data_IF_218199965536
#
_entry.id   IF_218199965536
#
_cell.length_a   1.000
_cell.length_b   1.000
_cell.length_c   1.000
_cell.angle_alpha   90.00
_cell.angle_beta   90.00
_cell.angle_gamma   90.00
#
_symmetry.space_group_name_H-M   'P 1'
#
loop_
_entity.id
_entity.type
_entity.pdbx_description
1 polymer ?
#
# COMPACT_ATOMS: atom_id res chain seq x y z
N UNK A 1 1.15 24.75 0.49
CA UNK A 1 0.29 23.92 0.27
C UNK A 1 0.26 22.65 1.25
N UNK A 2 0.13 22.13 2.20
CA UNK A 2 0.30 21.11 2.80
C UNK A 2 -1.22 20.73 2.51
N UNK A 3 -1.11 19.38 1.53
CA UNK A 3 -2.66 18.93 0.98
C UNK A 3 -3.20 17.96 2.18
N UNK A 4 -4.03 18.12 3.03
CA UNK A 4 -4.89 16.65 3.50
C UNK A 4 -4.23 15.75 3.64
N UNK A 5 -3.85 14.72 4.38
CA UNK A 5 -3.70 13.31 4.33
C UNK A 5 -4.83 12.82 4.53
N UNK A 6 -5.71 12.36 3.74
CA UNK A 6 -7.18 11.60 3.53
C UNK A 6 -6.74 10.10 3.83
N UNK A 7 -7.11 9.62 4.89
CA UNK A 7 -6.87 8.65 5.48
C UNK A 7 -8.19 7.51 5.24
N UNK A 8 -8.09 6.88 4.28
CA UNK A 8 -9.20 5.86 3.72
C UNK A 8 -8.95 4.77 4.82
N UNK A 9 -10.37 4.77 5.64
CA UNK A 9 -10.92 3.74 6.63
C UNK A 9 -11.48 2.65 5.58
N UNK A 10 -11.05 1.59 6.02
CA UNK A 10 -11.75 0.03 5.21
C UNK A 10 -11.81 -0.78 6.55
N UNK A 11 -13.24 -1.69 6.91
CA UNK A 11 -13.06 -3.05 7.24
C UNK A 11 -13.23 -3.74 6.55
N UNK A 12 -12.72 -5.20 7.13
CA UNK A 12 -12.47 -6.29 6.46
C UNK A 12 -13.18 -7.32 7.70
N UNK A 13 -12.95 -8.53 7.23
CA UNK A 13 -13.62 -9.83 8.26
C UNK A 13 -12.45 -10.51 7.87
N UNK A 14 -11.92 -11.04 9.00
CA UNK A 14 -10.88 -12.12 9.23
C UNK A 14 -11.01 -13.13 7.93
N UNK A 15 -9.96 -13.65 7.73
CA UNK A 15 -9.67 -14.50 6.50
C UNK A 15 -10.06 -14.04 5.21
N UNK A 16 -10.49 -12.75 5.00
CA UNK A 16 -11.10 -12.12 3.82
C UNK A 16 -9.64 -11.51 3.24
N UNK A 17 -9.96 -10.95 1.85
CA UNK A 17 -9.06 -10.13 0.82
C UNK A 17 -9.36 -8.75 1.11
N UNK A 18 -8.44 -7.65 1.09
CA UNK A 18 -8.49 -6.59 0.64
C UNK A 18 -7.71 -5.57 -0.26
N UNK A 19 -8.44 -5.40 -1.03
CA UNK A 19 -6.96 -4.41 -2.35
C UNK A 19 -7.49 -2.73 -2.17
N UNK A 20 -6.31 -2.68 -1.55
CA UNK A 20 -6.29 -0.75 -1.56
C UNK A 20 -5.44 -0.15 -2.53
N UNK A 21 -7.11 0.76 -3.19
CA UNK A 21 -6.74 1.29 -4.58
C UNK A 21 -6.53 2.71 -4.43
N UNK A 22 -5.51 3.29 -4.40
CA UNK A 22 -4.98 4.58 -4.60
C UNK A 22 -5.47 5.41 -5.88
N UNK A 23 -6.39 4.59 -6.78
CA UNK A 23 -7.18 5.60 -8.15
C UNK A 23 -5.86 6.18 -8.86
N UNK A 24 -4.26 5.99 -8.60
CA UNK A 24 -3.61 6.68 -9.45
C UNK A 24 -3.96 7.15 -10.67
N UNK A 25 -3.58 7.77 -11.47
CA UNK A 25 -3.74 8.61 -13.11
C UNK A 25 -2.59 7.50 -13.46
N UNK A 26 -2.70 6.72 -14.64
CA UNK A 26 -2.09 6.03 -15.34
C UNK A 26 -1.28 6.12 -16.53
N UNK A 27 -1.65 7.73 -16.35
CA UNK A 27 -1.17 8.83 -17.55
C UNK A 27 0.23 9.53 -16.97
N UNK A 28 -0.01 9.63 -15.66
CA UNK A 28 1.62 9.67 -15.31
C UNK A 28 2.55 8.76 -14.60
N UNK A 29 3.53 8.91 -15.39
CA UNK A 29 5.07 7.82 -15.17
C UNK A 29 5.87 7.92 -13.93
N UNK A 30 4.95 7.04 -12.91
CA UNK A 30 5.89 7.14 -11.76
C UNK A 30 6.79 6.24 -11.67
N UNK A 31 8.26 6.83 -11.04
CA UNK A 31 9.34 6.36 -11.25
C UNK A 31 9.60 4.91 -9.83
N UNK A 32 8.70 5.33 -8.57
CA UNK A 32 9.02 4.28 -7.67
C UNK A 32 7.17 4.49 -7.42
N UNK A 33 6.95 3.13 -6.97
CA UNK A 33 5.69 2.97 -5.82
C UNK A 33 5.71 1.99 -4.42
N UNK A 34 5.90 2.63 -3.05
CA UNK A 34 5.81 2.03 -2.19
C UNK A 34 4.66 1.60 -1.26
N UNK A 35 4.58 0.58 -0.23
CA UNK A 35 3.58 0.35 0.16
C UNK A 35 4.42 0.18 1.58
N UNK A 36 4.29 0.82 2.75
CA UNK A 36 4.63 0.84 4.08
C UNK A 36 3.53 -0.13 5.20
N UNK A 37 3.93 -0.41 6.20
CA UNK A 37 2.52 -1.01 7.29
C UNK A 37 3.04 -0.60 8.50
N UNK A 38 2.13 -0.36 9.25
CA UNK A 38 2.80 0.63 10.35
C UNK A 38 3.43 2.04 10.39
N UNK A 39 4.88 1.91 10.36
CA UNK A 39 6.32 2.70 10.69
C UNK A 39 6.30 2.85 9.32
N UNK A 40 6.63 4.29 8.86
CA UNK A 40 7.12 4.74 7.58
C UNK A 40 8.19 3.96 6.57
N UNK A 41 9.25 3.78 7.83
CA UNK A 41 10.42 2.46 7.33
C UNK A 41 10.46 0.83 6.75
N UNK A 42 9.32 0.63 7.46
CA UNK A 42 8.49 -0.57 6.82
C UNK A 42 8.00 -1.11 5.34
N UNK A 43 8.77 -1.13 4.84
CA UNK A 43 8.50 -1.54 3.27
C UNK A 43 7.73 -3.22 3.08
N UNK A 44 6.35 -3.24 2.70
CA UNK A 44 6.49 -4.34 2.65
C UNK A 44 6.03 -4.69 1.55
N UNK A 45 5.95 -3.89 0.23
CA UNK A 45 5.84 -4.07 -0.96
C UNK A 45 5.87 -2.64 -1.99
N UNK A 46 6.94 -2.98 -2.79
CA UNK A 46 7.54 -1.64 -3.69
C UNK A 46 7.68 -1.84 -5.29
N UNK A 47 7.32 -1.07 -6.10
CA UNK A 47 7.70 -1.18 -7.50
C UNK A 47 8.50 -0.18 -7.42
N UNK A 48 9.85 -0.50 -7.89
CA UNK A 48 10.58 0.38 -9.02
C UNK A 48 11.41 0.15 -9.96
N UNK A 49 11.24 1.20 -11.24
CA UNK A 49 11.49 0.87 -12.59
C UNK A 49 11.06 -0.20 -13.43
N UNK A 50 9.39 -0.49 -13.04
CA UNK A 50 8.71 -1.69 -13.42
C UNK A 50 9.29 -3.09 -12.71
N UNK A 51 10.24 -3.17 -11.85
CA UNK A 51 10.06 -4.30 -11.05
C UNK A 51 9.48 -4.28 -9.90
N UNK A 52 8.58 -5.51 -9.34
CA UNK A 52 8.10 -5.46 -7.98
C UNK A 52 8.78 -6.41 -7.14
N UNK A 53 8.93 -6.08 -5.85
CA UNK A 53 9.63 -6.19 -4.82
C UNK A 53 8.96 -6.29 -3.02
N UNK A 54 9.34 -7.37 -2.51
CA UNK A 54 8.81 -7.97 -0.97
C UNK A 54 9.94 -7.77 -0.01
N UNK A 55 10.39 -6.21 0.03
CA UNK A 55 11.34 -5.93 0.77
C UNK A 55 11.02 -7.20 2.55
N UNK A 56 9.96 -6.47 3.47
CA UNK A 56 9.56 -6.98 4.17
C UNK A 56 7.96 -7.56 4.37
N UNK A 57 8.34 -8.73 3.67
CA UNK A 57 7.27 -9.75 3.56
C UNK A 57 7.14 -10.55 4.73
N UNK A 58 7.57 -10.91 5.50
CA UNK A 58 7.51 -11.71 6.77
C UNK A 58 6.10 -12.25 7.57
N UNK A 59 5.59 -10.95 8.07
CA UNK A 59 4.49 -10.83 8.45
C UNK A 59 3.02 -11.24 7.33
N UNK A 60 3.13 -10.41 6.02
CA UNK A 60 2.40 -11.06 4.56
C UNK A 60 2.85 -11.79 3.78
N UNK A 61 3.73 -13.46 4.00
CA UNK A 61 4.45 -13.77 2.97
C UNK A 61 3.10 -14.58 2.36
N UNK A 62 3.64 -14.76 0.91
CA UNK A 62 2.36 -15.01 0.42
C UNK A 62 0.85 -14.54 -0.16
N UNK A 63 0.56 -13.75 0.69
CA UNK A 63 -0.63 -12.59 0.54
C UNK A 63 -0.35 -11.62 -0.02
N UNK A 64 0.58 -10.89 -0.27
CA UNK A 64 0.42 -9.66 -0.57
C UNK A 64 0.90 -9.94 -2.36
N UNK A 65 -0.20 -8.72 -3.13
CA UNK A 65 0.21 -9.07 -4.37
C UNK A 65 0.01 -7.48 -5.09
N UNK A 66 1.06 -7.13 -5.27
CA UNK A 66 1.26 -5.48 -6.03
C UNK A 66 1.09 -5.70 -7.39
N UNK A 67 0.28 -4.81 -7.86
CA UNK A 67 -0.32 -4.44 -9.24
C UNK A 67 0.75 -2.92 -10.03
N UNK A 68 0.84 -3.38 -11.38
CA UNK A 68 1.56 -2.50 -11.48
C UNK A 68 0.95 -0.79 -11.73
N UNK A 69 -0.64 -0.72 -11.11
CA UNK A 69 -1.34 0.27 -11.20
C UNK A 69 -0.76 1.18 -9.87
N UNK A 70 -0.19 0.30 -8.80
CA UNK A 70 0.00 0.65 -7.65
C UNK A 70 -1.21 0.21 -6.45
N UNK A 71 -2.25 -0.52 -6.88
CA UNK A 71 -3.08 -1.18 -6.02
C UNK A 71 -2.21 -2.27 -5.19
N UNK A 72 -2.40 -2.47 -3.98
CA UNK A 72 -2.08 -3.54 -3.20
C UNK A 72 -2.89 -4.74 -2.56
N UNK A 73 -3.06 -5.75 -3.00
CA UNK A 73 -3.57 -6.86 -2.55
C UNK A 73 -2.91 -7.10 -0.99
N UNK A 74 -4.16 -7.26 -0.23
CA UNK A 74 -3.68 -8.52 0.73
C UNK A 74 -4.54 -9.27 0.96
N UNK A 75 -4.11 -10.67 1.19
CA UNK A 75 -5.53 -11.75 1.13
C UNK A 75 -5.39 -12.60 2.53
N UNK A 76 -6.06 -13.17 2.78
CA UNK A 76 -6.35 -13.68 4.14
C UNK A 76 -6.17 -13.26 5.59
N UNK A 77 -6.67 -12.08 5.65
CA UNK A 77 -6.80 -10.90 6.44
C UNK A 77 -6.40 -11.66 7.79
N UNK A 78 -5.73 -10.95 8.98
CA UNK A 78 -5.65 -11.08 10.39
C UNK A 78 -5.98 -10.18 11.56
N UNK A 79 -6.53 -10.27 11.81
CA UNK A 79 -6.53 -9.30 12.89
C UNK A 79 -5.48 -8.44 13.48
N UNK A 80 -4.23 -9.19 13.60
CA UNK A 80 -2.99 -8.72 13.28
C UNK A 80 -2.31 -7.74 12.48
N UNK A 81 -2.69 -8.13 11.27
CA UNK A 81 -2.29 -7.20 10.06
C UNK A 81 -3.94 -5.69 9.97
N UNK A 82 -4.47 -5.55 11.10
CA UNK A 82 -4.79 -4.40 11.43
C UNK A 82 -3.96 -3.03 11.26
N UNK A 83 -4.21 -1.77 10.90
CA UNK A 83 -3.12 -1.26 11.18
C UNK A 83 -3.31 0.08 9.87
N UNK A 84 -2.45 1.07 9.76
CA UNK A 84 -2.13 1.88 8.78
C UNK A 84 -1.17 1.59 7.90
N UNK A 85 -1.52 1.95 6.37
CA UNK A 85 -0.97 0.81 4.94
C UNK A 85 -0.44 2.59 4.72
N UNK A 86 0.37 3.23 4.60
CA UNK A 86 1.20 4.07 4.01
C UNK A 86 1.48 3.78 2.42
N UNK A 87 1.19 4.74 1.21
CA UNK A 87 1.27 4.46 -0.07
C UNK A 87 2.15 5.56 0.18
N UNK A 88 3.56 5.51 -0.81
CA UNK A 88 4.50 6.74 -1.30
C UNK A 88 4.47 6.03 -2.63
N UNK A 89 4.49 7.47 -3.69
CA UNK A 89 4.44 7.47 -4.74
C UNK A 89 5.30 8.51 -5.15
N UNK A 90 6.22 7.94 -6.10
CA UNK A 90 6.92 9.19 -6.66
C UNK A 90 6.86 9.35 -8.28
N UNK A 91 6.83 10.70 -8.66
CA UNK A 91 6.61 10.98 -10.28
C UNK A 91 7.04 12.65 -9.71
N UNK A 92 8.39 12.24 -11.18
CA UNK A 92 9.39 13.20 -11.20
C UNK A 92 10.27 13.41 -9.88
N UNK A 93 9.96 14.80 -9.60
CA UNK A 93 10.48 15.20 -8.52
C UNK A 93 9.52 15.17 -7.38
N UNK A 94 8.03 14.69 -7.69
CA UNK A 94 7.26 15.06 -6.27
C UNK A 94 6.83 14.02 -5.44
N UNK A 95 7.02 13.59 -4.66
CA UNK A 95 6.31 12.33 -3.30
C UNK A 95 4.87 12.76 -3.23
N UNK A 96 3.84 11.67 -3.33
CA UNK A 96 2.85 11.88 -3.27
C UNK A 96 2.45 10.80 -1.70
N UNK A 97 1.50 10.96 -0.75
CA UNK A 97 1.36 9.93 0.03
C UNK A 97 -0.34 10.10 0.51
N UNK A 98 -0.29 8.53 0.86
CA UNK A 98 -2.07 8.12 0.58
C UNK A 98 -1.46 7.07 1.84
N UNK A 99 -2.58 7.70 2.87
CA UNK A 99 -2.99 6.49 4.08
C UNK A 99 -4.28 5.57 3.61
N UNK A 100 -3.78 4.49 4.71
CA UNK A 100 -5.28 3.42 4.41
C UNK A 100 -5.32 2.94 6.28
N UNK A 101 -7.01 3.48 6.36
CA UNK A 101 -6.20 2.39 8.28
C UNK A 101 -7.35 1.17 7.92
N UNK A 102 -7.21 0.27 7.99
CA UNK A 102 -7.32 -1.06 8.08
C UNK A 102 -7.59 -1.93 9.55
N UNK A 103 -9.02 -1.99 9.85
CA UNK A 103 -9.60 -2.75 10.88
C UNK A 103 -10.13 -3.83 10.56
N UNK A 104 -9.21 -5.12 10.97
CA UNK A 104 -9.95 -6.59 10.81
C UNK A 104 -10.62 -6.77 11.73
N UNK A 105 -11.67 -7.40 11.89
CA UNK A 105 -12.97 -7.76 12.68
C UNK A 105 -13.56 -8.98 12.75
#
# INVERSE_FOLDING_TARGET
>A
VYVADEVKSVLVMEGDSVTLNPCLNQTQRFTMIQWQFGDISAVIAEIYVNETSYPNDEGFRDRLELNQTGSLTIKNMRTTDSGLYILEVHHNSTASYMTFSITVY
#
